data_IF_146682521642
#
_entry.id   IF_146682521642
#
_cell.length_a   1.000
_cell.length_b   1.000
_cell.length_c   1.000
_cell.angle_alpha   90.00
_cell.angle_beta   90.00
_cell.angle_gamma   90.00
#
_symmetry.space_group_name_H-M   'P 1'
#
loop_
_entity.id
_entity.type
_entity.pdbx_description
1 polymer ?
#
# COMPACT_ATOMS: atom_id res chain seq x y z
N UNK A 1 6.72 13.46 7.43
CA UNK A 1 7.55 13.37 6.05
C UNK A 1 7.70 11.93 5.72
N UNK A 2 7.51 11.58 3.75
CA UNK A 2 7.29 10.42 3.27
C UNK A 2 8.80 9.61 3.67
N UNK A 3 9.06 8.42 3.45
CA UNK A 3 10.08 7.60 3.41
C UNK A 3 10.98 8.41 2.25
N UNK A 4 12.36 8.54 2.87
CA UNK A 4 13.01 9.32 1.48
C UNK A 4 12.86 10.58 1.13
N UNK A 5 11.80 11.43 1.63
CA UNK A 5 10.85 12.75 0.49
C UNK A 5 10.75 12.03 -0.60
N UNK A 6 10.21 10.71 -0.64
CA UNK A 6 9.66 10.46 -2.07
C UNK A 6 8.35 9.92 -2.23
N UNK A 7 7.26 10.05 -2.54
CA UNK A 7 5.88 9.85 -2.59
C UNK A 7 5.80 9.50 -4.40
N UNK A 8 4.12 8.72 -4.62
CA UNK A 8 3.74 9.37 -6.00
C UNK A 8 2.44 9.27 -5.44
N UNK A 9 1.38 10.62 -6.26
CA UNK A 9 0.56 9.99 -6.65
C UNK A 9 -0.44 9.40 -7.30
N UNK A 10 -1.93 9.49 -7.13
CA UNK A 10 -2.41 9.34 -8.34
C UNK A 10 -3.78 9.56 -7.60
N UNK A 11 -5.10 9.94 -8.84
CA UNK A 11 -6.52 10.10 -8.61
C UNK A 11 -7.27 9.19 -9.35
N UNK A 12 -7.65 8.57 -8.69
CA UNK A 12 -8.94 7.42 -9.57
C UNK A 12 -10.15 8.40 -9.66
N UNK A 13 -10.55 7.94 -10.96
CA UNK A 13 -12.03 9.09 -11.30
C UNK A 13 -13.14 7.69 -11.72
N UNK A 14 -14.40 7.57 -10.85
CA UNK A 14 -15.28 7.15 -11.64
C UNK A 14 -15.78 7.03 -12.63
N UNK A 15 -16.30 6.64 -13.61
CA UNK A 15 -17.33 6.87 -14.96
C UNK A 15 -16.81 5.95 -16.08
N UNK A 16 -18.05 5.80 -17.29
CA UNK A 16 -17.44 5.24 -18.45
C UNK A 16 -16.17 5.29 -19.25
N UNK A 17 -15.40 4.16 -19.33
CA UNK A 17 -14.25 3.96 -19.98
C UNK A 17 -13.05 4.46 -19.01
N UNK A 18 -13.17 5.41 -17.91
CA UNK A 18 -12.03 5.51 -17.20
C UNK A 18 -11.71 4.16 -16.68
N UNK A 19 -10.40 3.55 -16.35
CA UNK A 19 -9.44 2.90 -15.70
C UNK A 19 -9.55 2.97 -14.63
N UNK A 20 -9.74 1.78 -13.72
CA UNK A 20 -9.25 1.73 -12.32
C UNK A 20 -7.42 1.85 -12.54
N UNK A 21 -7.06 2.59 -11.32
CA UNK A 21 -5.88 2.38 -10.71
C UNK A 21 -5.11 1.68 -9.87
N UNK A 22 -4.08 0.98 -10.49
CA UNK A 22 -3.62 0.30 -9.85
C UNK A 22 -2.18 -0.12 -9.71
N UNK A 23 -1.21 -0.37 -8.52
CA UNK A 23 -0.01 -0.70 -7.99
C UNK A 23 0.09 -1.70 -7.62
N UNK A 24 1.43 -2.17 -8.64
CA UNK A 24 1.40 -3.76 -8.46
C UNK A 24 2.76 -4.33 -8.24
N UNK A 25 3.34 -5.06 -7.05
CA UNK A 25 5.18 -5.36 -6.83
C UNK A 25 4.73 -6.63 -6.43
N UNK A 26 6.08 -7.24 -6.55
CA UNK A 26 6.49 -8.52 -6.54
C UNK A 26 7.50 -8.76 -4.65
N UNK A 27 7.26 -9.50 -4.05
CA UNK A 27 7.95 -9.62 -2.74
C UNK A 27 8.23 -10.88 -2.49
N UNK A 28 9.54 -11.25 -1.63
CA UNK A 28 9.56 -13.17 -1.17
C UNK A 28 9.43 -12.60 0.33
N UNK A 29 8.51 -13.32 1.02
CA UNK A 29 8.27 -12.76 2.39
C UNK A 29 7.37 -13.56 3.02
N UNK A 30 7.49 -13.15 4.30
CA UNK A 30 6.16 -13.80 5.43
C UNK A 30 5.23 -12.64 6.33
N UNK A 31 5.02 -11.56 5.39
CA UNK A 31 4.34 -10.68 6.01
C UNK A 31 5.07 -9.33 5.04
N UNK A 32 3.84 -8.35 4.34
CA UNK A 32 3.79 -7.16 3.70
C UNK A 32 2.96 -5.86 4.23
N UNK A 33 3.71 -4.84 4.36
CA UNK A 33 2.44 -4.01 5.09
C UNK A 33 2.93 -2.66 4.24
N UNK A 34 1.48 -1.89 4.05
CA UNK A 34 1.83 -0.90 2.93
C UNK A 34 1.39 0.31 4.10
N UNK A 35 2.28 1.22 3.53
CA UNK A 35 2.30 2.92 4.26
C UNK A 35 1.93 3.86 2.97
N UNK A 36 0.78 4.79 3.12
CA UNK A 36 0.72 5.95 2.63
C UNK A 36 0.65 7.12 3.24
N UNK A 37 0.80 8.05 2.81
CA UNK A 37 0.06 9.70 3.05
C UNK A 37 -1.47 9.47 3.22
N UNK A 38 -2.34 9.81 4.32
CA UNK A 38 -4.07 10.24 3.84
C UNK A 38 -3.91 11.76 4.27
N UNK A 39 -4.96 12.55 3.21
CA UNK A 39 -5.24 13.42 2.72
C UNK A 39 -6.37 13.63 3.45
N UNK A 40 -6.75 14.49 4.66
CA UNK A 40 -7.91 15.12 5.41
C UNK A 40 -8.37 16.22 4.20
N UNK A 41 -9.15 16.76 4.57
CA UNK A 41 -9.74 18.42 3.87
C UNK A 41 -8.75 18.93 3.03
N UNK A 42 -8.45 19.37 2.24
CA UNK A 42 -8.05 20.35 0.91
C UNK A 42 -9.03 20.81 0.71
N UNK A 43 -9.16 22.53 0.97
CA UNK A 43 -10.06 23.26 0.17
C UNK A 43 -9.97 22.51 -1.89
N UNK A 44 -10.92 23.13 -2.25
CA UNK A 44 -11.29 22.25 -3.70
C UNK A 44 -10.52 20.78 -4.79
N UNK A 45 -10.29 19.99 -3.79
CA UNK A 45 -10.10 18.67 -4.23
C UNK A 45 -10.82 17.37 -3.24
N UNK A 46 -10.68 16.53 -3.85
CA UNK A 46 -11.37 14.96 -3.29
C UNK A 46 -9.87 14.65 -2.66
N UNK A 47 -9.91 14.48 -1.83
CA UNK A 47 -9.02 13.59 -0.71
C UNK A 47 -9.67 12.12 -0.20
N UNK A 48 -10.50 11.74 -0.90
CA UNK A 48 -11.01 10.41 -0.24
C UNK A 48 -10.11 9.24 -0.85
N UNK A 49 -9.71 8.58 0.21
CA UNK A 49 -8.81 7.13 -0.21
C UNK A 49 -9.74 6.12 -0.41
N UNK A 50 -9.99 5.41 -1.11
CA UNK A 50 -10.72 3.75 -1.15
C UNK A 50 -9.19 2.93 -2.22
N UNK A 51 -8.71 2.13 -1.42
CA UNK A 51 -7.74 0.91 -2.16
C UNK A 51 -8.10 -0.44 -1.30
N UNK A 52 -8.50 -1.71 -2.31
CA UNK A 52 -8.20 -2.57 -2.10
C UNK A 52 -6.99 -3.57 -2.27
N UNK A 53 -6.81 -4.33 -1.42
CA UNK A 53 -5.76 -5.16 -1.38
C UNK A 53 -5.84 -6.72 -2.06
N UNK A 54 -4.91 -7.49 -2.75
CA UNK A 54 -5.07 -8.57 -3.15
C UNK A 54 -3.69 -9.38 -2.73
N UNK A 55 -3.69 -10.27 -2.23
CA UNK A 55 -2.46 -10.95 -2.33
C UNK A 55 -2.33 -12.37 -3.30
N UNK A 56 -1.79 -12.42 -4.80
CA UNK A 56 -1.73 -13.19 -5.15
C UNK A 56 -2.91 -14.05 -5.50
N UNK A 57 -3.83 -12.61 -5.91
CA UNK A 57 -5.24 -12.87 -6.93
C UNK A 57 -6.02 -13.15 -5.97
N UNK A 58 -6.03 -13.40 -4.55
CA UNK A 58 -7.14 -13.07 -3.26
C UNK A 58 -7.14 -11.71 -2.63
N UNK A 59 -8.25 -11.52 -2.50
CA UNK A 59 -8.63 -10.39 -1.80
C UNK A 59 -8.71 -10.62 -0.42
N UNK A 60 -7.63 -9.53 0.00
CA UNK A 60 -7.32 -9.85 1.46
C UNK A 60 -7.90 -8.64 2.33
N UNK A 61 -8.54 -7.25 1.65
CA UNK A 61 -9.23 -6.34 2.24
C UNK A 61 -9.18 -5.19 1.33
N UNK A 62 -9.54 -4.27 2.31
CA UNK A 62 -9.98 -2.93 1.53
C UNK A 62 -9.90 -1.63 2.85
N UNK A 63 -8.75 -0.31 2.57
CA UNK A 63 -8.68 0.66 3.26
C UNK A 63 -9.79 1.60 2.54
N UNK A 64 -10.59 2.68 3.58
CA UNK A 64 -11.21 3.63 3.27
C UNK A 64 -11.02 4.48 4.37
N UNK A 65 -10.92 5.82 3.97
CA UNK A 65 -10.58 7.23 4.01
C UNK A 65 -11.86 8.29 4.11
N UNK A 66 -12.28 8.74 4.97
CA UNK A 66 -13.26 10.39 4.64
C UNK A 66 -12.56 10.96 4.77
N UNK A 67 -12.31 12.45 4.15
CA UNK A 67 -11.38 13.64 4.67
C UNK A 67 -12.01 13.84 5.98
N UNK A 68 -11.44 13.91 7.43
CA UNK A 68 -12.19 15.08 8.23
C UNK A 68 -11.37 16.51 8.30
N UNK A 69 -11.95 17.63 7.95
CA UNK A 69 -11.65 19.03 8.40
C UNK A 69 -11.07 19.26 9.98
N UNK A 70 -11.05 18.84 10.70
CA UNK A 70 -10.53 18.89 12.01
C UNK A 70 -9.11 18.36 12.35
N UNK A 71 -8.94 17.56 11.33
CA UNK A 71 -7.69 16.78 11.22
C UNK A 71 -6.57 17.49 10.86
N UNK A 72 -5.47 17.21 11.04
CA UNK A 72 -4.12 17.65 9.93
C UNK A 72 -4.83 17.35 8.72
N UNK A 73 -4.13 18.77 8.07
CA UNK A 73 -4.46 18.38 6.14
C UNK A 73 -3.65 17.16 5.45
N UNK A 74 -2.59 16.51 6.23
CA UNK A 74 -2.03 15.18 5.60
C UNK A 74 -1.32 14.49 6.95
N UNK A 75 -1.67 13.16 6.79
CA UNK A 75 -1.16 12.18 8.11
C UNK A 75 0.18 11.17 7.09
N UNK A 76 0.77 10.91 7.83
CA UNK A 76 2.30 10.55 7.33
C UNK A 76 2.41 9.25 7.63
N UNK A 77 2.77 8.44 6.85
CA UNK A 77 3.66 6.75 7.51
C UNK A 77 2.09 6.35 8.11
N UNK A 78 1.06 6.26 7.42
CA UNK A 78 -0.28 5.61 7.91
C UNK A 78 -0.14 4.39 7.07
N UNK A 79 -0.61 2.94 8.17
CA UNK A 79 -0.36 1.74 7.75
C UNK A 79 -1.79 1.47 7.11
N UNK A 80 -1.64 1.43 5.49
CA UNK A 80 -3.13 1.44 4.95
C UNK A 80 -3.67 0.00 4.89
N UNK A 81 -2.76 -1.25 4.86
CA UNK A 81 -2.96 -2.54 4.85
C UNK A 81 -1.77 -3.34 5.44
N UNK A 82 -1.82 -4.33 6.11
CA UNK A 82 -0.96 -5.40 6.76
C UNK A 82 -1.36 -6.57 6.44
N UNK A 83 -0.42 -7.37 6.27
CA UNK A 83 -0.64 -9.21 6.15
C UNK A 83 0.47 -9.74 6.69
N UNK A 84 0.38 -10.50 7.33
CA UNK A 84 1.55 -11.82 8.06
C UNK A 84 1.17 -12.97 8.45
N UNK A 85 1.55 -13.84 8.58
CA UNK A 85 1.93 -15.02 8.57
C UNK A 85 1.95 -16.14 7.53
N UNK A 86 2.60 -15.03 6.51
CA UNK A 86 2.53 -15.45 4.78
C UNK A 86 3.71 -16.76 5.04
N UNK A 87 3.13 -17.62 3.94
CA UNK A 87 4.62 -18.34 3.44
C UNK A 87 5.80 -18.44 3.06
N UNK A 88 7.11 -18.18 3.13
CA UNK A 88 7.98 -17.22 2.96
C UNK A 88 8.39 -18.19 1.45
N UNK A 89 7.64 -17.70 0.72
CA UNK A 89 7.49 -17.70 -1.11
C UNK A 89 7.48 -16.36 -1.74
N UNK A 90 7.61 -16.21 -2.71
CA UNK A 90 7.55 -14.93 -3.95
C UNK A 90 5.65 -14.78 -3.75
N UNK A 91 5.17 -13.78 -3.22
CA UNK A 91 4.13 -12.95 -3.51
C UNK A 91 3.61 -12.06 -4.49
N UNK A 92 2.83 -11.95 -4.85
CA UNK A 92 2.24 -10.45 -5.76
C UNK A 92 1.18 -10.11 -5.06
N UNK A 93 1.64 -8.55 -4.56
CA UNK A 93 0.39 -7.93 -4.36
C UNK A 93 -0.32 -6.58 -4.97
N UNK A 94 -1.52 -6.56 -5.14
CA UNK A 94 -2.06 -5.70 -6.17
C UNK A 94 -2.53 -4.53 -5.18
N UNK A 95 -2.48 -3.24 -5.51
CA UNK A 95 -3.48 -2.41 -4.74
C UNK A 95 -3.79 -1.61 -5.87
N UNK A 96 -5.45 -1.51 -5.27
CA UNK A 96 -6.16 -0.68 -6.36
C UNK A 96 -7.37 0.28 -5.78
N UNK A 97 -6.99 1.51 -6.49
CA UNK A 97 -8.13 2.50 -6.28
C UNK A 97 -9.17 2.31 -7.10
N UNK A 98 -10.47 1.82 -6.80
CA UNK A 98 -11.39 1.93 -7.82
C UNK A 98 -12.90 2.13 -6.94
N UNK A 99 -13.95 1.82 -7.36
CA UNK A 99 -15.28 2.40 -7.05
C UNK A 99 -16.58 2.89 -7.46
N UNK A 100 -16.96 3.47 -6.82
CA UNK A 100 -18.45 4.84 -7.22
C UNK A 100 -17.89 6.05 -7.02
N UNK A 101 -16.69 6.48 -6.56
CA UNK A 101 -15.78 8.03 -6.24
C UNK A 101 -14.83 8.12 -6.26
N UNK A 102 -14.32 9.41 -6.87
CA UNK A 102 -12.96 9.82 -7.06
C UNK A 102 -11.93 9.15 -5.76
N UNK A 103 -11.18 8.64 -5.79
CA UNK A 103 -9.94 8.04 -4.82
C UNK A 103 -8.15 8.91 -4.87
N UNK A 104 -7.98 9.59 -3.68
CA UNK A 104 -6.42 9.66 -3.87
C UNK A 104 -6.17 8.90 -3.24
N UNK A 105 -4.67 8.30 -4.08
CA UNK A 105 -3.67 7.91 -3.73
C UNK A 105 -2.48 8.34 -3.35
N UNK A 106 -1.72 8.30 -2.13
CA UNK A 106 -0.49 8.82 -2.16
C UNK A 106 0.34 8.14 -1.78
N UNK A 107 0.71 7.24 -2.47
CA UNK A 107 1.80 6.30 -1.78
C UNK A 107 3.00 6.24 -1.52
N UNK A 108 3.41 6.13 0.05
CA UNK A 108 4.64 6.15 0.27
C UNK A 108 5.94 4.89 0.16
N UNK A 109 5.64 3.71 0.62
CA UNK A 109 5.94 2.60 0.72
C UNK A 109 5.34 0.71 1.21
N UNK A 110 5.90 0.24 0.38
CA UNK A 110 5.89 -1.52 0.58
C UNK A 110 6.91 -1.55 1.61
N UNK A 111 6.77 -2.28 2.93
CA UNK A 111 7.55 -2.99 3.64
C UNK A 111 7.49 -4.39 4.09
N UNK A 112 8.43 -5.45 3.56
CA UNK A 112 8.16 -6.88 3.75
C UNK A 112 9.09 -7.26 4.46
N UNK A 113 8.79 -8.40 5.23
CA UNK A 113 9.71 -9.63 6.05
C UNK A 113 10.15 -10.97 5.45
N UNK A 114 10.64 -11.39 5.60
CA UNK A 114 11.51 -12.92 4.80
C UNK A 114 11.99 -13.75 6.13
N UNK A 115 12.04 -14.68 5.75
CA UNK A 115 12.72 -15.53 6.77
C UNK A 115 14.14 -16.11 5.82
N UNK A 116 15.76 -15.25 5.85
CA UNK A 116 16.45 -15.60 5.83
C UNK A 116 16.61 -17.27 6.05
N UNK A 117 17.39 -17.72 4.91
CA UNK A 117 18.00 -19.11 5.55
C UNK A 117 18.99 -19.16 6.24
N UNK A 118 19.42 -19.98 6.88
CA UNK A 118 20.84 -19.90 8.01
C UNK A 118 21.64 -20.37 7.07
N UNK A 119 22.55 -19.36 6.58
CA UNK A 119 23.59 -19.93 6.11
C UNK A 119 24.29 -20.91 6.26
N UNK A 120 24.80 -21.82 5.82
CA UNK A 120 25.69 -22.76 6.02
C UNK A 120 26.80 -22.64 6.48
N UNK A 121 27.49 -22.71 7.76
CA UNK A 121 28.40 -22.21 8.22
C UNK A 121 29.73 -23.25 7.91
N UNK A 122 30.05 -23.15 6.54
CA UNK A 122 31.08 -23.90 6.40
C UNK A 122 32.30 -23.46 7.51
N UNK A 123 32.29 -24.41 8.41
CA UNK A 123 33.82 -23.65 9.14
C UNK A 123 35.03 -24.83 8.48
N UNK A 124 35.87 -24.09 7.48
CA UNK A 124 37.13 -24.37 7.49
C UNK A 124 38.11 -24.54 8.59
N UNK A 125 38.12 -25.98 9.28
CA UNK A 125 39.40 -25.99 10.29
C UNK A 125 40.84 -25.91 9.64
N UNK A 126 41.52 -24.87 9.88
CA UNK A 126 42.75 -25.33 9.67
C UNK A 126 43.81 -25.99 10.97
#
# INVERSE_FOLDING_TARGET
>A
MAHYCTWSDSTYQPGPGKPDHVINASFTGTAVYVYNLIANTVPSVSTETNLSFSIDGTCMGQHTHIPNPYQPKILYKVSVFSHTQLANQTHFIEIRASGSKASLILFDRIVYTYEASPASSHSTST
#
